data_IF_198782713744
#
_entry.id   IF_198782713744
#
_cell.length_a   1.000
_cell.length_b   1.000
_cell.length_c   1.000
_cell.angle_alpha   90.00
_cell.angle_beta   90.00
_cell.angle_gamma   90.00
#
_symmetry.space_group_name_H-M   'P 1'
#
loop_
_entity.id
_entity.type
_entity.pdbx_description
1 polymer ?
#
# COMPACT_ATOMS: atom_id res chain seq x y z
N UNK A 1 -20.39 12.54 -7.56
CA UNK A 1 -19.99 11.93 -6.37
C UNK A 1 -19.40 10.93 -6.25
N UNK A 2 -17.90 11.14 -5.56
CA UNK A 2 -17.01 10.38 -5.28
C UNK A 2 -17.42 9.17 -4.04
N UNK A 3 -16.57 8.52 -4.41
CA UNK A 3 -16.92 6.85 -3.46
C UNK A 3 -15.75 6.29 -2.90
N UNK A 4 -16.11 6.35 -1.45
CA UNK A 4 -14.97 6.09 -0.48
C UNK A 4 -14.76 4.19 -0.38
N UNK A 5 -14.21 3.37 -0.73
CA UNK A 5 -14.36 2.27 -0.27
C UNK A 5 -12.96 1.93 0.23
N UNK A 6 -12.91 0.67 1.42
CA UNK A 6 -11.79 -0.30 1.72
C UNK A 6 -11.44 -1.00 0.87
N UNK A 7 -10.47 -1.76 -0.19
CA UNK A 7 -9.94 -2.81 -0.10
C UNK A 7 -9.27 -3.26 0.65
N UNK A 8 -9.30 -5.04 0.85
CA UNK A 8 -8.56 -5.42 2.09
C UNK A 8 -8.46 -6.89 1.21
N UNK A 9 -6.87 -7.05 1.27
CA UNK A 9 -6.66 -8.86 0.88
C UNK A 9 -5.64 -8.88 1.53
N UNK A 10 -5.05 -10.43 1.17
CA UNK A 10 -4.35 -11.02 2.12
C UNK A 10 -2.81 -10.35 2.15
N UNK A 11 -2.01 -10.64 2.72
CA UNK A 11 -0.44 -10.02 2.43
C UNK A 11 0.39 -9.88 1.38
N UNK A 12 0.52 -11.96 0.93
CA UNK A 12 1.08 -12.76 0.79
C UNK A 12 0.69 -12.01 -0.97
N UNK A 13 -0.71 -11.47 -1.15
CA UNK A 13 -0.90 -11.35 -2.37
C UNK A 13 0.01 -10.22 -3.03
N UNK A 14 0.72 -9.23 -2.52
CA UNK A 14 1.76 -8.07 -2.42
C UNK A 14 3.13 -9.28 -2.03
N UNK A 15 3.87 -9.63 -3.05
CA UNK A 15 4.89 -10.37 -2.83
C UNK A 15 6.11 -9.21 -2.95
N UNK A 16 6.00 -8.01 -2.87
CA UNK A 16 7.09 -7.02 -2.53
C UNK A 16 7.45 -7.01 -1.11
N UNK A 17 6.24 -6.56 -0.13
CA UNK A 17 6.74 -6.29 1.70
C UNK A 17 6.01 -7.10 2.38
N UNK A 18 5.21 -8.61 1.96
CA UNK A 18 4.61 -9.40 2.96
C UNK A 18 6.53 -9.96 3.88
N UNK A 19 7.15 -10.61 2.83
CA UNK A 19 8.62 -11.11 3.17
C UNK A 19 8.84 -10.86 4.37
N UNK A 20 9.19 -9.28 4.87
CA UNK A 20 9.70 -8.36 5.94
C UNK A 20 8.63 -8.23 6.91
N UNK A 21 7.76 -7.97 6.61
CA UNK A 21 6.75 -7.89 7.60
C UNK A 21 6.11 -9.13 8.58
N UNK A 22 5.92 -10.22 7.79
CA UNK A 22 5.92 -11.86 8.45
C UNK A 22 7.44 -11.75 9.23
N UNK A 23 8.76 -11.32 8.96
CA UNK A 23 9.43 -11.87 10.16
C UNK A 23 9.69 -10.62 10.80
N UNK A 24 8.78 -9.39 11.38
CA UNK A 24 9.11 -7.88 12.03
C UNK A 24 7.57 -7.88 12.77
N UNK A 25 7.84 -7.25 13.72
CA UNK A 25 6.68 -7.16 14.51
C UNK A 25 6.30 -5.63 14.12
N UNK A 26 6.20 -5.20 12.90
CA UNK A 26 6.20 -3.95 12.20
C UNK A 26 5.14 -3.43 11.22
N UNK A 27 4.48 -2.66 10.85
CA UNK A 27 3.39 -2.60 10.40
C UNK A 27 3.89 -1.11 9.60
N UNK A 28 3.00 -1.21 7.93
CA UNK A 28 3.54 -0.24 7.03
C UNK A 28 2.01 0.96 7.14
N UNK A 29 2.26 2.27 7.10
CA UNK A 29 1.19 3.15 6.42
C UNK A 29 1.95 4.00 5.50
N UNK A 30 1.19 3.65 4.06
CA UNK A 30 1.83 4.91 2.75
C UNK A 30 0.71 5.45 2.88
N UNK A 31 0.71 6.90 2.24
CA UNK A 31 0.17 7.61 1.71
C UNK A 31 0.12 8.38 0.38
N UNK A 32 -0.56 8.24 -0.68
CA UNK A 32 -0.38 8.57 -2.09
C UNK A 32 -1.62 10.09 -1.95
N UNK A 33 -1.48 10.90 -1.43
CA UNK A 33 -2.39 12.20 -1.41
C UNK A 33 -1.90 12.83 -2.77
N UNK A 34 -2.25 12.25 -3.42
CA UNK A 34 -2.02 12.78 -5.47
C UNK A 34 -2.91 11.76 -6.31
N UNK A 35 -2.85 12.74 -7.53
CA UNK A 35 -3.68 11.81 -8.74
C UNK A 35 -3.42 10.16 -8.78
N UNK A 36 -3.76 9.79 -9.76
CA UNK A 36 -3.74 8.34 -10.39
C UNK A 36 -2.58 8.13 -10.48
N UNK A 37 -1.21 8.62 -10.65
CA UNK A 37 0.16 8.64 -11.45
C UNK A 37 0.75 8.51 -10.20
N UNK A 38 0.19 8.54 -9.09
CA UNK A 38 1.38 8.38 -7.97
C UNK A 38 1.71 6.97 -7.60
N UNK A 39 3.10 7.13 -7.73
CA UNK A 39 3.72 5.63 -7.55
C UNK A 39 3.69 5.20 -5.85
N UNK A 40 3.10 3.87 -5.65
CA UNK A 40 2.53 3.06 -4.68
C UNK A 40 3.97 2.92 -4.12
N UNK A 41 4.01 3.02 -2.70
CA UNK A 41 4.95 2.75 -1.53
C UNK A 41 6.59 3.14 -2.29
N UNK A 42 6.81 4.41 -2.66
CA UNK A 42 7.83 5.35 -2.68
C UNK A 42 8.04 6.06 -1.41
N UNK A 43 7.08 6.35 -1.18
CA UNK A 43 7.33 6.85 0.99
C UNK A 43 6.15 5.95 1.72
N UNK A 44 6.57 5.45 2.77
CA UNK A 44 5.87 5.03 3.79
C UNK A 44 6.63 4.78 5.24
N UNK A 45 5.19 5.26 6.59
CA UNK A 45 5.66 5.29 7.59
C UNK A 45 5.86 3.63 7.54
N UNK A 46 6.82 3.69 8.88
CA UNK A 46 6.89 2.00 9.48
C UNK A 46 6.93 2.41 11.38
N UNK A 47 5.89 1.18 11.72
CA UNK A 47 5.71 1.77 12.67
C UNK A 47 6.10 -0.02 13.83
N UNK A 48 5.85 -0.06 14.99
CA UNK A 48 6.32 -1.34 15.41
C UNK A 48 8.06 -1.00 16.43
N UNK A 49 8.02 -2.32 16.73
CA UNK A 49 9.49 -2.43 17.83
C UNK A 49 10.77 -2.59 16.53
N UNK A 50 10.44 -3.41 15.44
CA UNK A 50 11.11 -3.64 14.67
C UNK A 50 11.37 -2.51 13.30
N UNK A 51 11.14 -1.36 13.15
CA UNK A 51 10.47 -0.49 12.31
C UNK A 51 11.67 -0.10 12.19
N UNK A 52 13.21 -0.28 12.56
CA UNK A 52 14.57 -0.16 12.20
C UNK A 52 15.06 -1.26 11.24
N UNK A 53 14.77 -2.76 11.53
CA UNK A 53 15.18 -3.86 11.43
C UNK A 53 14.41 -3.96 9.86
N UNK A 54 13.40 -3.47 9.70
CA UNK A 54 12.57 -3.23 8.61
C UNK A 54 13.39 -2.54 7.30
N UNK A 55 13.74 -1.99 7.88
CA UNK A 55 14.63 -0.76 7.05
C UNK A 55 16.12 -1.74 6.44
N UNK A 56 16.91 -1.81 7.81
CA UNK A 56 18.03 -3.09 7.37
C UNK A 56 17.80 -4.05 6.37
N UNK A 57 16.63 -4.26 6.51
CA UNK A 57 16.30 -6.04 5.35
C UNK A 57 15.90 -5.44 4.43
N UNK A 58 15.38 -4.08 3.87
CA UNK A 58 14.58 -3.31 2.62
C UNK A 58 16.29 -3.14 1.59
N UNK A 59 17.28 -2.61 3.02
CA UNK A 59 17.86 -2.45 2.22
C UNK A 59 19.11 -2.84 1.33
N UNK A 60 18.98 -4.45 1.85
CA UNK A 60 19.61 -5.94 1.57
C UNK A 60 19.09 -6.57 0.47
N UNK A 61 17.65 -6.26 0.19
CA UNK A 61 16.52 -6.97 -0.52
C UNK A 61 17.03 -6.37 -2.36
N UNK A 62 16.98 -7.34 -3.15
CA UNK A 62 17.29 -7.61 -4.47
C UNK A 62 16.35 -6.66 -5.21
N UNK A 63 15.28 -6.63 -4.62
CA UNK A 63 13.93 -5.60 -5.08
C UNK A 63 14.04 -4.06 -5.00
N UNK A 64 14.76 -3.69 -4.63
CA UNK A 64 14.87 -2.40 -3.83
C UNK A 64 16.17 -1.98 -4.55
N UNK A 65 16.47 -0.73 -5.03
CA UNK A 65 17.60 -0.33 -5.77
C UNK A 65 18.06 1.01 -4.55
N UNK A 66 17.35 1.27 -3.99
CA UNK A 66 17.71 2.44 -2.96
C UNK A 66 16.76 2.53 -1.68
N UNK A 67 16.68 2.48 -0.66
CA UNK A 67 16.25 3.37 0.61
C UNK A 67 16.97 4.13 1.61
N UNK A 68 16.12 5.29 1.75
CA UNK A 68 16.99 6.57 2.33
C UNK A 68 15.62 6.39 3.67
N UNK A 69 16.28 7.24 5.02
CA UNK A 69 15.20 7.19 6.31
C UNK A 69 15.15 9.00 6.12
N UNK A 70 13.92 9.25 6.01
CA UNK A 70 14.04 10.74 5.49
C UNK A 70 13.13 11.61 6.98
N UNK A 71 12.87 10.42 7.90
CA UNK A 71 12.49 11.31 8.93
C UNK A 71 12.40 10.05 10.29
N UNK A 72 12.75 10.52 11.51
CA UNK A 72 12.57 9.52 12.45
C UNK A 72 11.54 10.20 13.88
N UNK A 73 10.48 9.27 14.44
CA UNK A 73 10.07 10.00 15.44
C UNK A 73 10.57 8.99 16.72
N UNK A 74 9.80 9.03 17.65
CA UNK A 74 9.51 8.10 19.07
C UNK A 74 9.08 6.39 18.35
N UNK A 75 7.97 7.19 17.79
CA UNK A 75 6.99 5.74 17.06
C UNK A 75 6.72 4.92 15.90
N UNK A 76 7.44 5.71 15.22
CA UNK A 76 7.72 5.59 13.88
C UNK A 76 8.96 5.87 13.03
N UNK A 77 9.43 5.28 11.85
CA UNK A 77 9.92 6.01 10.92
C UNK A 77 9.95 5.92 9.18
N UNK A 78 10.13 7.11 8.45
CA UNK A 78 9.49 7.42 7.40
C UNK A 78 10.75 6.98 6.36
N UNK A 79 10.60 6.17 5.50
CA UNK A 79 11.35 5.77 4.27
C UNK A 79 10.97 6.36 3.25
N UNK A 80 11.65 6.82 2.13
CA UNK A 80 11.88 6.43 0.97
C UNK A 80 12.49 5.35 0.25
N UNK A 81 11.88 4.98 -0.49
CA UNK A 81 12.27 3.32 -1.49
C UNK A 81 12.10 3.96 -2.80
N UNK A 82 13.17 3.44 -3.28
CA UNK A 82 13.29 2.89 -5.04
C UNK A 82 13.10 1.38 -5.29
N UNK A 83 12.39 0.77 -6.77
CA UNK A 83 12.34 -0.47 -6.44
C UNK A 83 12.76 -0.50 -7.73
N UNK A 84 13.33 -1.62 -7.98
CA UNK A 84 14.16 -2.64 -9.30
C UNK A 84 12.73 -2.72 -9.96
N UNK A 85 12.13 -1.89 -10.97
CA UNK A 85 10.71 -2.36 -11.80
C UNK A 85 11.30 -3.60 -12.42
N UNK A 86 12.05 -4.31 -12.66
CA UNK A 86 12.34 -5.47 -13.47
C UNK A 86 12.30 -6.99 -12.28
N UNK A 87 12.26 -6.37 -10.90
CA UNK A 87 12.01 -7.67 -9.85
C UNK A 87 10.38 -8.08 -9.82
N UNK A 88 10.56 -9.24 -9.98
CA UNK A 88 9.19 -10.38 -9.90
C UNK A 88 8.79 -9.56 -8.75
N UNK A 89 9.23 -9.44 -7.58
CA UNK A 89 8.03 -9.24 -6.45
C UNK A 89 7.74 -7.77 -6.55
N UNK A 90 7.74 -6.82 -7.65
CA UNK A 90 7.33 -5.51 -7.49
C UNK A 90 6.11 -5.69 -9.04
N UNK A 91 5.98 -6.95 -10.14
CA UNK A 91 5.20 -7.32 -10.84
C UNK A 91 3.32 -6.89 -10.25
N UNK A 92 3.58 -7.52 -9.06
CA UNK A 92 2.10 -7.42 -8.03
C UNK A 92 1.68 -5.85 -7.83
N UNK A 93 2.86 -5.37 -7.49
CA UNK A 93 2.46 -3.67 -6.86
C UNK A 93 2.06 -3.16 -8.21
N UNK A 94 2.80 -3.35 -9.16
CA UNK A 94 3.13 -2.46 -10.59
C UNK A 94 1.32 -3.01 -11.24
N UNK A 95 1.26 -3.78 -10.95
CA UNK A 95 -0.14 -4.34 -11.47
C UNK A 95 -1.62 -3.56 -10.65
N UNK A 96 -1.46 -3.66 -9.90
CA UNK A 96 -2.04 -3.04 -9.08
C UNK A 96 -1.93 -1.55 -9.06
N UNK A 97 -0.79 -1.40 -9.42
CA UNK A 97 -0.79 0.82 -9.67
C UNK A 97 -1.58 0.79 -11.08
N UNK A 98 -1.30 -0.20 -11.95
CA UNK A 98 -1.57 0.28 -13.31
C UNK A 98 -3.10 -0.19 -13.43
N UNK A 99 -4.14 -1.06 -12.88
CA UNK A 99 -5.60 -1.29 -12.81
C UNK A 99 -6.41 0.22 -11.47
N UNK A 100 -5.36 0.74 -11.02
CA UNK A 100 -6.06 1.61 -10.26
C UNK A 100 -6.00 2.75 -11.52
N UNK A 101 -4.86 3.18 -11.40
CA UNK A 101 -4.71 4.14 -12.92
C UNK A 101 -5.77 4.15 -13.83
N UNK A 102 -6.21 2.79 -14.62
CA UNK A 102 -6.58 2.58 -15.65
C UNK A 102 -8.09 3.48 -15.52
N UNK A 103 -8.67 3.36 -13.63
CA UNK A 103 -10.20 3.55 -13.50
C UNK A 103 -10.17 4.78 -12.46
N UNK A 104 -8.85 5.49 -13.04
CA UNK A 104 -8.81 7.03 -12.54
C UNK A 104 -9.11 6.87 -10.59
N UNK A 105 -8.89 6.00 -9.81
CA UNK A 105 -8.58 5.46 -8.62
C UNK A 105 -7.70 6.44 -7.80
N UNK A 106 -7.84 6.72 -7.10
CA UNK A 106 -7.10 7.58 -5.93
C UNK A 106 -6.90 6.63 -4.95
N UNK A 107 -5.88 6.50 -4.40
CA UNK A 107 -5.46 5.72 -2.98
C UNK A 107 -5.14 6.91 -2.05
N UNK A 108 -6.41 7.21 -1.05
CA UNK A 108 -6.16 8.12 -0.26
C UNK A 108 -5.51 7.39 1.23
N UNK A 109 -4.79 6.06 1.16
CA UNK A 109 -4.18 5.93 2.38
C UNK A 109 -4.15 3.88 2.28
N UNK A 110 -2.85 3.40 3.00
CA UNK A 110 -2.91 2.23 2.88
C UNK A 110 -2.15 1.93 4.08
N UNK A 111 -2.80 0.71 4.81
CA UNK A 111 -1.85 0.32 6.10
C UNK A 111 -1.64 -1.30 5.31
N UNK A 112 -0.30 -1.89 5.40
CA UNK A 112 0.07 -3.41 5.40
C UNK A 112 0.72 -3.83 7.03
N UNK A 113 -0.57 -4.58 7.49
CA UNK A 113 0.40 -5.50 8.26
C UNK A 113 1.05 -6.55 7.57
N UNK A 114 1.32 -7.66 8.94
CA UNK A 114 2.51 -9.06 8.39
C UNK A 114 1.33 -9.89 7.32
N UNK A 115 -0.40 -9.68 7.91
CA UNK A 115 -1.29 -10.53 7.31
C UNK A 115 -2.03 -10.16 6.33
N UNK A 116 -2.50 -8.58 6.45
CA UNK A 116 -3.25 -8.14 5.76
C UNK A 116 -2.84 -6.86 5.27
N UNK A 117 -3.21 -6.44 3.39
CA UNK A 117 -3.42 -4.73 3.48
C UNK A 117 -4.85 -4.61 3.17
N UNK A 118 -4.90 -2.90 3.81
CA UNK A 118 -6.09 -2.37 3.69
C UNK A 118 -5.78 -0.87 2.85
N UNK A 119 -6.46 -0.70 1.60
CA UNK A 119 -6.55 0.49 1.01
C UNK A 119 -7.75 1.11 0.53
N UNK A 120 -7.44 2.41 1.63
CA UNK A 120 -8.67 3.26 1.03
C UNK A 120 -8.55 4.15 -0.20
N UNK A 121 -9.57 3.91 -1.10
CA UNK A 121 -9.47 4.06 -2.82
C UNK A 121 -10.83 4.84 -2.60
N UNK A 122 -10.24 6.16 -3.27
CA UNK A 122 -11.39 6.68 -3.73
C UNK A 122 -11.79 6.69 -5.40
N UNK A 123 -12.67 6.31 -6.06
CA UNK A 123 -13.88 6.18 -6.72
C UNK A 123 -14.20 7.00 -7.50
N UNK A 124 -14.14 7.37 -9.04
CA UNK A 124 -14.46 8.34 -9.14
C UNK A 124 -16.01 8.30 -9.56
N UNK A 125 -16.71 7.03 -9.87
CA UNK A 125 -18.07 6.77 -10.29
C UNK A 125 -18.23 5.01 -9.40
N UNK A 126 -19.09 4.85 -9.84
CA UNK A 126 -19.56 3.64 -9.44
C UNK A 126 -19.62 2.95 -10.30
N UNK A 127 -19.13 3.11 -11.64
CA UNK A 127 -19.32 1.98 -12.70
C UNK A 127 -17.44 2.10 -12.67
N UNK A 128 -16.63 2.59 -12.09
CA UNK A 128 -15.20 2.80 -12.04
C UNK A 128 -14.96 1.45 -11.08
N UNK A 129 -15.89 1.20 -9.96
CA UNK A 129 -16.28 0.51 -8.57
C UNK A 129 -16.56 -0.95 -9.06
N UNK A 130 -17.30 -1.73 -10.05
CA UNK A 130 -17.86 -2.60 -10.99
C UNK A 130 -16.70 -2.57 -11.98
N UNK A 131 -15.95 -1.97 -12.57
CA UNK A 131 -14.90 -2.31 -13.66
C UNK A 131 -14.04 -2.82 -12.49
N UNK A 132 -13.28 -1.87 -11.13
CA UNK A 132 -12.52 -2.69 -10.87
C UNK A 132 -12.76 -3.76 -10.15
N UNK A 133 -13.80 -4.40 -9.65
CA UNK A 133 -13.93 -5.53 -9.26
C UNK A 133 -14.23 -6.72 -10.44
N UNK A 134 -14.21 -6.54 -11.94
CA UNK A 134 -14.81 -7.27 -12.83
C UNK A 134 -12.56 -7.45 -12.86
N UNK A 135 -12.22 -6.69 -12.87
CA UNK A 135 -10.87 -6.73 -13.58
C UNK A 135 -9.43 -6.78 -12.59
N UNK A 136 -9.78 -6.58 -11.34
CA UNK A 136 -9.33 -6.81 -10.51
C UNK A 136 -8.43 -8.57 -10.30
N UNK A 137 -6.98 -8.37 -10.29
CA UNK A 137 -6.74 -9.85 -10.25
C UNK A 137 -6.02 -10.03 -9.04
N UNK A 138 -6.66 -9.35 -8.18
CA UNK A 138 -6.55 -9.38 -6.41
C UNK A 138 -7.50 -10.44 -5.85
N UNK A 139 -7.06 -11.82 -6.00
CA UNK A 139 -7.91 -12.96 -5.57
C UNK A 139 -7.89 -12.92 -4.58
N UNK A 140 -9.44 -12.53 -3.59
CA UNK A 140 -9.53 -12.65 -2.40
C UNK A 140 -9.55 -11.48 -2.13
N UNK A 141 -9.88 -10.45 -2.69
CA UNK A 141 -9.97 -9.08 -2.39
C UNK A 141 -11.74 -8.94 -1.87
N UNK A 142 -11.32 -8.20 -0.99
CA UNK A 142 -12.34 -7.61 -0.12
C UNK A 142 -13.37 -5.75 -0.29
N UNK A 143 -13.74 -5.72 -0.88
CA UNK A 143 -14.00 -4.68 -1.13
C UNK A 143 -15.59 -3.99 -0.13
N UNK A 144 -15.33 -2.89 0.98
CA UNK A 144 -16.25 -2.28 1.67
C UNK A 144 -16.32 -0.96 1.62
N UNK A 145 -17.51 -0.93 1.22
CA UNK A 145 -18.01 0.98 0.98
C UNK A 145 -17.92 1.72 2.37
N UNK A 146 -16.96 2.66 2.73
CA UNK A 146 -16.72 3.47 4.02
C UNK A 146 -17.62 4.32 3.81
N UNK A 147 -18.11 5.05 5.02
CA UNK A 147 -18.67 6.47 5.16
C UNK A 147 -17.89 6.80 6.27
N UNK A 148 -18.39 8.48 5.76
CA UNK A 148 -17.68 9.82 6.49
C UNK A 148 -16.61 9.17 8.43
N UNK A 149 -17.26 8.41 9.20
CA UNK A 149 -17.39 7.92 10.07
C UNK A 149 -16.11 6.83 10.41
N UNK A 150 -16.25 6.33 8.92
CA UNK A 150 -15.08 5.03 9.52
C UNK A 150 -13.53 5.80 9.07
N UNK A 151 -13.67 6.76 8.08
CA UNK A 151 -12.42 7.07 7.50
C UNK A 151 -11.44 7.85 8.58
N UNK A 152 -12.36 8.78 10.11
CA UNK A 152 -11.78 9.44 10.90
C UNK A 152 -11.05 8.80 11.79
N UNK A 153 -11.49 7.21 12.09
CA UNK A 153 -10.84 6.35 13.23
C UNK A 153 -9.75 5.59 12.79
N UNK A 154 -9.29 5.71 11.43
CA UNK A 154 -7.94 4.90 10.99
C UNK A 154 -6.98 5.97 10.71
N UNK A 155 -7.28 7.54 10.72
CA UNK A 155 -6.29 8.38 10.60
C UNK A 155 -5.72 8.98 11.98
N UNK A 156 -6.64 8.93 13.31
CA UNK A 156 -5.95 8.72 14.35
C UNK A 156 -5.29 8.10 14.91
#
# INVERSE_FOLDING_TARGET
MCLVYRLTFPAKEIALISPYLHKSDSYLEFATLGGPSTELFAHFWAYGPDRELLGDRLATDRAVTEISQLTRCSDRIRYQVEWDMNADAVASLEELATTLHNQDVTVLFGRVTPTEWHCFLQFPSQDSVIHFYTESTVSHSRLDQQTDLELKNHQS
#
